data_IF_930872278192
#
_entry.id   IF_930872278192
#
_cell.length_a   1.000
_cell.length_b   1.000
_cell.length_c   1.000
_cell.angle_alpha   90.00
_cell.angle_beta   90.00
_cell.angle_gamma   90.00
#
_symmetry.space_group_name_H-M   'P 1'
#
loop_
_entity.id
_entity.type
_entity.pdbx_description
1 polymer ?
#
# COMPACT_ATOMS: atom_id res chain seq x y z
N UNK A 1 72.42 4.65 -46.20
CA UNK A 1 72.38 5.45 -44.75
C UNK A 1 70.97 6.25 -45.39
N UNK A 2 69.60 6.00 -44.75
CA UNK A 2 69.34 6.35 -43.57
C UNK A 2 68.38 7.36 -43.34
N UNK A 3 67.01 7.95 -43.41
CA UNK A 3 65.76 7.18 -42.62
C UNK A 3 64.90 8.39 -43.36
N UNK A 4 63.76 7.14 -43.60
CA UNK A 4 62.32 7.65 -43.82
C UNK A 4 61.70 7.77 -42.41
N UNK A 5 61.38 8.59 -42.13
CA UNK A 5 60.66 8.95 -40.47
C UNK A 5 59.26 9.42 -40.71
N UNK A 6 58.37 8.05 -40.39
CA UNK A 6 56.61 8.13 -40.53
C UNK A 6 56.83 8.75 -39.07
N UNK A 7 55.97 10.04 -39.11
CA UNK A 7 55.87 10.40 -38.00
C UNK A 7 54.49 10.82 -37.93
N UNK A 8 53.26 9.96 -37.41
CA UNK A 8 51.91 10.01 -37.35
C UNK A 8 51.63 10.17 -35.77
N UNK A 9 50.42 11.04 -36.14
CA UNK A 9 49.97 11.83 -34.43
C UNK A 9 49.26 10.30 -33.30
N UNK A 10 49.62 9.73 -32.93
CA UNK A 10 48.65 8.82 -32.82
C UNK A 10 47.92 8.99 -31.26
N UNK A 11 48.35 9.85 -30.47
CA UNK A 11 47.16 10.46 -29.94
C UNK A 11 46.19 11.19 -29.55
N UNK A 12 45.53 11.84 -30.96
CA UNK A 12 43.98 12.17 -30.80
C UNK A 12 43.09 10.56 -30.92
N UNK A 13 43.66 9.51 -30.86
CA UNK A 13 42.93 8.25 -30.90
C UNK A 13 42.63 7.83 -29.73
N UNK A 14 43.36 7.80 -28.63
CA UNK A 14 43.43 7.19 -27.54
C UNK A 14 42.61 8.25 -26.40
N UNK A 15 42.14 9.42 -26.73
CA UNK A 15 41.45 10.10 -26.37
C UNK A 15 40.07 10.27 -26.55
N UNK A 16 39.46 10.03 -27.55
CA UNK A 16 38.55 9.58 -28.14
C UNK A 16 37.92 8.29 -27.71
N UNK A 17 38.55 7.34 -28.00
CA UNK A 17 38.15 6.18 -27.61
C UNK A 17 37.87 6.09 -25.69
N UNK A 18 39.04 6.84 -25.02
CA UNK A 18 38.56 6.70 -23.85
C UNK A 18 37.38 7.54 -23.07
N UNK A 19 37.06 8.39 -23.98
CA UNK A 19 35.97 9.70 -24.08
C UNK A 19 34.76 9.03 -23.96
N UNK A 20 34.26 7.95 -25.33
CA UNK A 20 33.35 7.00 -25.44
C UNK A 20 33.49 6.12 -24.41
N UNK A 21 34.39 5.19 -24.09
CA UNK A 21 34.02 4.10 -22.98
C UNK A 21 33.49 4.93 -21.67
N UNK A 22 34.14 6.05 -21.61
CA UNK A 22 33.55 7.02 -20.11
C UNK A 22 32.02 7.44 -20.80
N UNK A 23 31.65 7.84 -21.70
CA UNK A 23 29.91 7.44 -22.14
C UNK A 23 29.39 6.21 -22.04
N UNK A 24 30.05 5.30 -22.23
CA UNK A 24 29.16 3.62 -22.40
C UNK A 24 29.19 3.44 -20.67
N UNK A 25 30.22 3.49 -20.03
CA UNK A 25 30.01 3.41 -18.36
C UNK A 25 28.68 4.64 -17.52
N UNK A 26 28.91 5.97 -18.09
CA UNK A 26 27.94 6.65 -17.30
C UNK A 26 26.71 6.34 -18.12
N UNK A 27 26.31 5.67 -19.14
CA UNK A 27 25.57 5.14 -19.95
C UNK A 27 24.28 4.11 -18.98
N UNK A 28 25.62 2.90 -19.00
CA UNK A 28 24.87 2.12 -18.09
C UNK A 28 24.67 2.25 -16.45
N UNK A 29 25.64 2.82 -16.03
CA UNK A 29 25.23 3.59 -14.61
C UNK A 29 23.74 4.10 -14.61
N UNK A 30 23.24 5.60 -15.33
CA UNK A 30 22.30 5.80 -15.12
C UNK A 30 20.91 4.82 -15.78
N UNK A 31 21.14 4.02 -16.55
CA UNK A 31 20.56 2.52 -16.99
C UNK A 31 20.01 1.78 -15.71
N UNK A 32 21.07 1.17 -14.89
CA UNK A 32 20.71 -0.09 -13.40
C UNK A 32 20.58 1.03 -12.97
N UNK A 33 20.70 2.60 -12.17
CA UNK A 33 20.04 3.06 -11.47
C UNK A 33 18.29 3.25 -12.15
N UNK A 34 18.05 3.82 -12.92
CA UNK A 34 16.80 3.51 -13.88
C UNK A 34 15.91 2.38 -13.72
N UNK A 35 16.48 1.41 -13.52
CA UNK A 35 16.00 -0.54 -13.32
C UNK A 35 15.88 -0.54 -12.04
N UNK A 36 16.68 -0.08 -11.14
CA UNK A 36 16.71 0.01 -9.38
C UNK A 36 15.31 0.26 -9.39
N UNK A 37 15.17 2.18 -10.14
CA UNK A 37 14.20 2.34 -9.33
C UNK A 37 12.83 2.55 -9.86
N UNK A 38 12.36 1.54 -10.95
CA UNK A 38 11.59 1.14 -11.69
C UNK A 38 10.87 -0.20 -10.64
N UNK A 39 12.02 -0.86 -10.55
CA UNK A 39 11.91 -2.38 -9.33
C UNK A 39 11.43 -1.36 -8.01
N UNK A 40 11.76 -0.82 -7.26
CA UNK A 40 11.29 0.22 -6.31
C UNK A 40 10.21 0.41 -6.68
N UNK A 41 9.38 1.00 -7.27
CA UNK A 41 8.06 1.95 -7.75
C UNK A 41 7.02 0.52 -8.47
N UNK A 42 7.44 -0.25 -8.78
CA UNK A 42 6.63 -1.83 -8.85
C UNK A 42 6.16 -2.65 -7.68
N UNK A 43 7.80 -2.34 -6.63
CA UNK A 43 7.20 -2.97 -5.41
C UNK A 43 6.55 -2.48 -4.42
N UNK A 44 6.49 -0.60 -4.66
CA UNK A 44 5.44 0.24 -3.87
C UNK A 44 3.68 0.35 -4.44
N UNK A 45 3.81 0.73 -5.92
CA UNK A 45 2.75 0.07 -6.11
C UNK A 45 1.83 -1.08 -6.35
N UNK A 46 2.73 -2.50 -5.69
CA UNK A 46 2.03 -3.24 -5.62
C UNK A 46 1.61 -3.26 -3.96
N UNK A 47 1.87 -2.88 -2.89
CA UNK A 47 2.28 -2.73 -1.97
C UNK A 47 0.75 -1.71 -1.56
N UNK A 48 0.64 -0.60 -1.97
CA UNK A 48 -0.79 0.21 -2.31
C UNK A 48 -1.92 -0.52 -2.94
N UNK A 49 -1.61 -1.63 -4.02
CA UNK A 49 -2.69 -1.90 -4.72
C UNK A 49 -2.79 -2.92 -4.11
N UNK A 50 -2.06 -3.68 -2.78
CA UNK A 50 -2.88 -4.36 -1.84
C UNK A 50 -3.81 -4.05 -0.43
N UNK A 51 -3.40 -2.64 -0.60
CA UNK A 51 -4.42 -1.98 0.58
C UNK A 51 -5.65 -1.36 -0.49
N UNK A 52 -5.62 -0.91 -1.20
CA UNK A 52 -6.29 -0.77 -1.94
C UNK A 52 -7.06 -1.10 -3.01
N UNK A 53 -6.87 -2.01 -3.39
CA UNK A 53 -7.40 -3.33 -4.18
C UNK A 53 -7.05 -2.51 -5.53
N UNK A 54 -6.84 -1.79 -6.09
CA UNK A 54 -6.58 -0.98 -6.84
C UNK A 54 -4.78 -1.23 -7.50
N UNK A 55 -4.49 -1.54 -9.03
CA UNK A 55 -2.90 -0.91 -9.45
C UNK A 55 -3.35 0.11 -10.43
N UNK A 56 -2.11 0.99 -10.25
CA UNK A 56 -2.23 2.04 -11.61
C UNK A 56 -2.21 1.85 -12.56
N UNK A 57 -2.92 3.00 -13.60
CA UNK A 57 -2.92 2.07 -15.11
C UNK A 57 -1.74 2.66 -15.75
N UNK A 58 -0.51 3.48 -14.76
CA UNK A 58 0.71 3.92 -15.28
C UNK A 58 1.49 2.49 -15.17
N UNK A 59 1.25 1.71 -14.17
CA UNK A 59 2.61 0.58 -13.34
C UNK A 59 3.10 0.27 -14.82
N UNK A 60 4.47 0.19 -14.45
CA UNK A 60 5.44 -0.22 -15.22
C UNK A 60 5.63 -1.86 -15.90
N UNK A 61 4.72 -1.84 -16.88
CA UNK A 61 5.01 -2.75 -17.58
C UNK A 61 5.65 -3.36 -18.90
N UNK A 62 6.67 -3.74 -19.20
CA UNK A 62 7.12 -4.27 -19.99
C UNK A 62 6.15 -4.94 -21.27
N UNK A 63 6.39 -4.57 -22.60
CA UNK A 63 5.33 -5.42 -23.72
C UNK A 63 4.83 -6.21 -23.49
N UNK A 64 3.95 -7.14 -23.47
CA UNK A 64 3.46 -8.42 -23.13
C UNK A 64 3.45 -8.65 -21.57
N UNK A 65 3.75 -8.32 -21.07
CA UNK A 65 3.28 -8.50 -19.58
C UNK A 65 2.29 -8.32 -19.07
N UNK A 66 1.74 -8.85 -18.31
CA UNK A 66 0.25 -8.93 -17.56
C UNK A 66 0.52 -8.27 -16.22
N UNK A 67 -0.38 -7.33 -16.23
CA UNK A 67 -1.02 -6.85 -15.27
C UNK A 67 -0.52 -7.90 -13.80
N UNK A 68 -0.20 -8.02 -12.24
CA UNK A 68 0.10 -9.09 -11.23
C UNK A 68 -1.24 -8.35 -10.94
N UNK A 69 -1.93 -10.26 -10.40
CA UNK A 69 -2.91 -10.08 -9.55
C UNK A 69 -3.04 -9.40 -8.56
N UNK A 70 -3.74 -8.68 -7.75
CA UNK A 70 -3.96 -7.98 -5.94
C UNK A 70 -5.00 -8.45 -5.70
N UNK A 71 -4.72 -9.50 -4.32
CA UNK A 71 -6.08 -9.38 -3.97
C UNK A 71 -5.47 -8.18 -2.64
N UNK A 72 -6.72 -7.61 -2.47
CA UNK A 72 -6.86 -6.93 -0.99
C UNK A 72 -6.57 -7.18 0.00
N UNK A 73 -5.99 -7.04 0.69
CA UNK A 73 -5.64 -7.46 2.25
C UNK A 73 -6.49 -6.64 3.37
N UNK A 74 -7.63 -7.21 3.27
CA UNK A 74 -8.52 -6.87 4.64
C UNK A 74 -8.06 -7.43 6.06
N UNK A 75 -7.75 -6.24 6.65
CA UNK A 75 -7.17 -6.16 7.78
C UNK A 75 -7.88 -5.12 8.54
N UNK A 76 -8.47 -5.19 9.60
CA UNK A 76 -9.49 -4.12 10.21
C UNK A 76 -8.21 -2.85 10.52
N UNK A 77 -8.32 -1.92 9.90
CA UNK A 77 -7.28 -0.24 10.59
C UNK A 77 -7.36 -0.36 11.84
N UNK A 78 -7.99 -0.91 12.46
CA UNK A 78 -8.62 -0.50 14.37
C UNK A 78 -7.79 -1.71 14.88
N UNK A 79 -6.73 -1.50 15.46
CA UNK A 79 -5.94 -2.12 16.57
C UNK A 79 -6.69 -1.54 17.91
N UNK A 80 -7.51 -2.84 18.98
CA UNK A 80 -7.98 -2.74 20.32
C UNK A 80 -6.81 -2.54 20.61
N UNK A 81 -7.23 -1.35 21.37
CA UNK A 81 -5.59 -1.02 22.70
C UNK A 81 -6.03 -2.44 23.65
N UNK A 82 -5.40 -3.24 23.90
CA UNK A 82 -5.55 -4.18 24.98
C UNK A 82 -5.94 -3.59 26.78
N UNK A 83 -4.92 -2.14 26.88
CA UNK A 83 -5.58 -1.66 28.04
C UNK A 83 -6.92 -1.61 28.73
N UNK A 84 -7.44 -1.39 27.24
CA UNK A 84 -9.42 -1.13 27.47
C UNK A 84 -9.84 -2.58 27.46
N UNK A 85 -9.16 -3.76 26.94
CA UNK A 85 -10.12 -4.76 27.73
C UNK A 85 -9.98 -5.01 28.68
N UNK A 86 -8.73 -4.76 29.41
CA UNK A 86 -8.20 -5.35 31.07
C UNK A 86 -8.79 -4.75 32.28
N UNK A 87 -9.55 -3.47 31.58
CA UNK A 87 -9.70 -2.53 33.01
C UNK A 87 -11.44 -2.68 33.28
N UNK A 88 -11.87 -3.33 32.00
CA UNK A 88 -13.32 -3.94 33.16
C UNK A 88 -13.81 -4.89 34.00
N UNK A 89 -12.43 -5.51 34.30
CA UNK A 89 -12.47 -6.61 35.73
C UNK A 89 -12.71 -5.67 37.19
N UNK A 90 -13.70 -4.91 36.83
CA UNK A 90 -14.86 -4.59 38.49
C UNK A 90 -15.93 -5.36 38.35
N UNK A 91 -16.35 -6.45 38.91
CA UNK A 91 -17.27 -7.48 38.93
C UNK A 91 -18.93 -7.10 39.27
N UNK A 92 -19.41 -5.80 38.89
CA UNK A 92 -20.55 -5.45 39.10
C UNK A 92 -21.59 -5.11 37.65
N UNK A 93 -22.81 -6.01 38.02
CA UNK A 93 -23.45 -6.09 37.06
C UNK A 93 -23.63 -4.76 35.81
N UNK A 94 -23.84 -3.71 36.16
CA UNK A 94 -23.85 -2.36 35.66
C UNK A 94 -22.69 -2.71 35.08
N UNK A 95 -21.26 -2.48 35.26
CA UNK A 95 -19.98 -2.35 34.98
C UNK A 95 -19.96 -3.22 33.75
N UNK A 96 -20.45 -4.53 33.48
CA UNK A 96 -20.74 -5.17 32.51
C UNK A 96 -21.38 -4.74 31.07
N UNK A 97 -22.83 -4.41 32.09
CA UNK A 97 -23.60 -3.87 30.60
C UNK A 97 -22.81 -2.79 30.16
N UNK A 98 -22.45 -1.62 31.02
CA UNK A 98 -21.72 -0.52 30.47
C UNK A 98 -20.62 -0.45 29.56
N UNK A 99 -19.40 -1.92 29.58
CA UNK A 99 -18.44 -2.13 29.01
C UNK A 99 -19.12 -2.93 27.74
N UNK A 100 -20.45 -3.76 27.94
CA UNK A 100 -21.11 -4.44 26.80
C UNK A 100 -21.62 -3.15 25.63
N UNK A 101 -22.35 -1.80 26.41
CA UNK A 101 -22.89 -0.78 25.57
C UNK A 101 -21.41 -0.31 24.84
N UNK A 102 -20.26 -0.41 25.49
CA UNK A 102 -19.31 0.58 25.39
C UNK A 102 -18.85 -0.06 23.76
N UNK A 103 -18.55 -1.74 23.62
CA UNK A 103 -17.82 -2.26 22.60
C UNK A 103 -19.30 -2.70 21.75
N UNK A 104 -20.33 -2.57 21.88
CA UNK A 104 -20.97 -2.34 20.81
C UNK A 104 -21.14 -1.04 19.96
N UNK A 105 -21.18 0.04 20.61
CA UNK A 105 -20.47 1.53 20.13
C UNK A 105 -19.21 1.27 19.13
N UNK A 106 -18.37 1.15 19.87
CA UNK A 106 -17.36 0.97 18.73
C UNK A 106 -17.62 -0.03 17.93
N UNK A 107 -18.28 -1.19 17.61
CA UNK A 107 -18.63 -2.20 16.59
C UNK A 107 -19.11 -1.44 15.62
N UNK A 108 -20.66 -0.49 16.14
CA UNK A 108 -21.49 0.60 15.87
C UNK A 108 -20.46 1.71 14.66
N UNK A 109 -19.80 2.18 15.08
CA UNK A 109 -18.47 3.20 15.05
C UNK A 109 -17.78 2.46 13.15
N UNK A 110 -17.64 1.91 14.11
CA UNK A 110 -16.03 0.76 12.93
C UNK A 110 -17.34 0.27 11.68
N UNK A 111 -18.13 -0.23 12.22
CA UNK A 111 -19.28 -0.30 10.85
C UNK A 111 -19.98 0.31 9.85
N UNK A 112 -19.92 1.64 10.40
CA UNK A 112 -20.37 3.24 10.35
C UNK A 112 -18.81 3.97 9.35
N UNK A 113 -17.92 3.76 9.40
CA UNK A 113 -16.33 3.93 8.96
C UNK A 113 -16.36 2.83 7.61
N UNK A 114 -16.57 1.94 7.85
CA UNK A 114 -16.43 0.63 6.52
C UNK A 114 -18.02 1.25 5.43
N UNK A 115 -18.84 1.62 6.03
CA UNK A 115 -19.53 2.76 4.55
C UNK A 115 -18.97 3.80 3.72
N UNK A 116 -18.26 4.49 4.61
CA UNK A 116 -17.90 5.50 4.15
C UNK A 116 -16.33 5.50 3.64
N UNK A 117 -15.89 4.25 3.52
CA UNK A 117 -15.01 4.34 2.40
C UNK A 117 -15.23 4.32 0.87
N UNK A 118 -14.24 4.67 0.72
CA UNK A 118 -13.76 5.14 -1.06
C UNK A 118 -13.79 4.07 -1.98
N UNK A 119 -13.55 3.77 -2.93
CA UNK A 119 -13.76 2.63 -4.44
C UNK A 119 -14.52 1.01 -3.85
N UNK A 120 -15.11 1.19 -3.24
CA UNK A 120 -16.49 0.03 -2.50
C UNK A 120 -16.94 -0.23 -4.21
N UNK A 121 -17.15 -1.59 -4.39
CA UNK A 121 -18.25 -2.15 -5.62
C UNK A 121 -19.63 -1.90 -4.76
N UNK A 122 -20.67 -1.82 -6.25
CA UNK A 122 -22.35 -1.31 -5.51
C UNK A 122 -22.43 -2.89 -4.62
N UNK A 123 -22.09 -3.96 -4.66
CA UNK A 123 -22.47 -5.03 -3.79
C UNK A 123 -21.75 -5.43 -2.42
N UNK A 124 -20.30 -4.65 -1.98
CA UNK A 124 -19.86 -4.54 -1.01
C UNK A 124 -20.68 -3.32 -0.51
N UNK A 125 -21.00 -2.05 -1.21
CA UNK A 125 -21.10 -1.00 -0.52
C UNK A 125 -23.32 -1.22 0.54
N UNK A 126 -23.85 -2.36 -0.46
CA UNK A 126 -24.86 -2.25 0.35
C UNK A 126 -24.82 -3.68 1.21
N UNK A 127 -24.11 -4.72 1.38
CA UNK A 127 -23.45 -5.60 2.07
C UNK A 127 -23.10 -5.03 3.28
N UNK A 128 -22.57 -3.46 3.61
CA UNK A 128 -21.46 -2.74 4.46
C UNK A 128 -22.96 -2.28 5.21
N UNK A 129 -23.93 -1.05 4.53
CA UNK A 129 -25.09 -0.76 4.88
C UNK A 129 -25.86 -1.24 5.57
N UNK A 130 -25.88 -2.89 4.96
CA UNK A 130 -26.76 -3.95 5.62
C UNK A 130 -26.33 -3.97 7.19
N UNK A 131 -25.25 -4.24 7.83
CA UNK A 131 -24.43 -4.67 8.43
C UNK A 131 -24.42 -3.20 9.66
N UNK A 132 -24.48 -2.09 9.24
CA UNK A 132 -24.48 -0.82 9.56
C UNK A 132 -25.57 -0.63 10.09
N UNK A 133 -26.79 -0.94 9.83
CA UNK A 133 -28.36 -1.12 10.15
C UNK A 133 -28.19 -2.11 11.20
N UNK A 134 -27.91 -3.30 11.07
CA UNK A 134 -28.05 -4.13 12.06
C UNK A 134 -27.23 -4.06 13.60
N UNK A 135 -25.76 -3.19 13.45
CA UNK A 135 -25.49 -2.96 14.59
C UNK A 135 -25.86 -2.21 15.12
N UNK A 136 -26.51 -1.23 14.40
CA UNK A 136 -27.21 0.11 14.92
C UNK A 136 -28.43 -0.26 16.01
N UNK A 137 -29.46 -1.20 15.23
CA UNK A 137 -30.29 -1.92 16.05
C UNK A 137 -29.91 -2.65 17.23
N UNK A 138 -28.60 -3.15 17.38
CA UNK A 138 -28.17 -4.01 18.62
C UNK A 138 -27.83 -2.74 19.18
N UNK A 139 -26.92 -1.82 19.35
CA UNK A 139 -26.61 -0.75 20.04
C UNK A 139 -27.92 0.03 20.52
N UNK A 140 -29.03 0.64 19.68
CA UNK A 140 -30.12 0.99 20.20
C UNK A 140 -31.01 0.00 21.82
N UNK A 141 -31.13 -1.22 21.14
CA UNK A 141 -31.60 -2.32 22.30
C UNK A 141 -30.76 -2.49 23.46
N UNK A 142 -29.31 -2.46 23.08
CA UNK A 142 -28.42 -2.58 24.54
C UNK A 142 -29.07 -0.67 25.33
N UNK A 143 -28.99 0.28 24.73
CA UNK A 143 -29.71 1.54 24.67
C UNK A 143 -30.84 1.07 25.31
N UNK A 144 -31.69 0.87 25.36
CA UNK A 144 -32.91 0.21 26.00
C UNK A 144 -33.19 -0.61 27.13
N UNK A 145 -31.98 -1.58 27.15
CA UNK A 145 -32.18 -2.18 28.35
C UNK A 145 -31.40 -1.81 29.46
N UNK A 146 -30.18 -0.95 29.49
CA UNK A 146 -29.52 0.11 30.48
C UNK A 146 -30.14 1.27 30.76
N UNK A 147 -31.14 1.76 30.48
CA UNK A 147 -31.94 2.78 30.86
C UNK A 147 -33.29 2.81 30.97
#
# INVERSE_FOLDING_TARGET
ILHSGSDSPTTHTKDVTTHTRAMKVKHQALQDQLESCLLQLKKLCIREAELTGQLPKDYPLLSGEKPPQIRRRIGAAFKLDEQNILEGSKDSELSLADAELALQMKIYEAARKLCEEHHLSKAVRKSRLQQCKVEEKKLKKLQEMTF
#
